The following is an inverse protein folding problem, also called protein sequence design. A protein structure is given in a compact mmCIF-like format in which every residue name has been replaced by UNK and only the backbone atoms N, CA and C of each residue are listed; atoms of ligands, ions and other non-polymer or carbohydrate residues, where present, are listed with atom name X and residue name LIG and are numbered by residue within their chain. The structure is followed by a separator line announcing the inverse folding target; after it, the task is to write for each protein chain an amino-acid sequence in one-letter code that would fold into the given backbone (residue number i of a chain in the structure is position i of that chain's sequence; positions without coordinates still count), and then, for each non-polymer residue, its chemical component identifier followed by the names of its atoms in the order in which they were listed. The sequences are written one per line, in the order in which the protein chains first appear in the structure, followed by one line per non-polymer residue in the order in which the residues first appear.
data_IF_881989014145
#
_entry.id   IF_881989014145
#
_cell.length_a   1.000
_cell.length_b   1.000
_cell.length_c   1.000
_cell.angle_alpha   90.00
_cell.angle_beta   90.00
_cell.angle_gamma   90.00
#
_symmetry.space_group_name_H-M   'P 1'
#
loop_
_entity.id
_entity.type
_entity.pdbx_description
1 polymer ?
#
# COMPACT_ATOMS: atom_id res chain seq x y z
N UNK A 1 -14.33 -7.62 -8.31
CA UNK A 1 -14.18 -8.00 -7.06
C UNK A 1 -14.28 -7.04 -5.84
N UNK A 2 -14.16 -7.25 -4.99
CA UNK A 2 -14.90 -6.80 -4.00
C UNK A 2 -14.09 -6.76 -2.97
N UNK A 3 -13.33 -6.09 -1.95
CA UNK A 3 -12.49 -6.48 -0.92
C UNK A 3 -12.35 -5.29 0.15
N UNK A 4 -12.11 -5.69 1.75
CA UNK A 4 -12.07 -5.10 2.82
C UNK A 4 -11.01 -5.41 3.07
N UNK A 5 -10.25 -3.94 4.10
CA UNK A 5 -9.60 -3.72 4.67
C UNK A 5 -9.76 -3.48 6.01
N UNK A 6 -8.92 -3.36 6.50
CA UNK A 6 -8.74 -2.77 8.01
C UNK A 6 -6.96 -2.37 8.05
N UNK A 7 -6.83 -1.06 8.23
CA UNK A 7 -5.37 -0.52 8.61
C UNK A 7 -5.03 -0.11 9.51
N UNK A 8 -4.01 -0.13 10.44
CA UNK A 8 -3.40 0.48 11.33
C UNK A 8 -2.03 0.93 11.15
N UNK A 9 -1.77 1.72 12.12
CA UNK A 9 -0.19 2.23 11.98
C UNK A 9 0.96 1.26 12.17
N UNK A 10 0.02 -0.05 12.80
CA UNK A 10 0.87 -1.12 13.29
C UNK A 10 0.93 -2.32 12.22
N UNK A 11 -0.30 -2.65 11.12
CA UNK A 11 -0.02 -3.44 10.36
C UNK A 11 -1.94 -2.79 9.23
N UNK A 12 -1.96 -4.22 9.01
CA UNK A 12 -3.33 -4.34 8.08
C UNK A 12 -3.71 -5.73 8.15
N UNK A 13 -4.91 -5.92 7.71
CA UNK A 13 -5.46 -7.45 6.99
C UNK A 13 -6.67 -7.17 5.83
N UNK A 14 -6.30 -7.64 4.70
CA UNK A 14 -6.50 -7.08 3.19
C UNK A 14 -7.39 -8.79 2.84
N UNK A 15 -8.39 -8.58 2.71
CA UNK A 15 -9.40 -9.87 2.20
C UNK A 15 -10.17 -9.51 0.50
N UNK A 16 -10.45 -10.28 -0.20
CA UNK A 16 -10.62 -10.17 -1.23
C UNK A 16 -11.73 -10.73 -1.76
N UNK A 17 -12.84 -10.90 -2.21
CA UNK A 17 -13.48 -12.07 -3.15
C UNK A 17 -13.35 -11.98 -4.48
N UNK A 18 -12.98 -12.44 -5.59
CA UNK A 18 -13.45 -12.34 -7.14
C UNK A 18 -13.94 -13.92 -7.25
N UNK A 19 -15.04 -12.93 -8.65
CA UNK A 19 -15.75 -14.32 -8.75
C UNK A 19 -17.36 -14.43 -8.26
N UNK A 20 -18.05 -15.35 -8.48
CA UNK A 20 -19.35 -15.73 -7.91
C UNK A 20 -19.41 -17.59 -7.52
N UNK A 21 -19.81 -17.68 -6.45
CA UNK A 21 -20.40 -19.48 -6.18
C UNK A 21 -19.33 -20.26 -5.68
N UNK A 22 -19.34 -21.60 -6.59
CA UNK A 22 -18.17 -22.37 -6.64
C UNK A 22 -16.99 -21.56 -7.46
N UNK A 23 -16.87 -20.63 -8.18
CA UNK A 23 -15.67 -20.38 -8.80
C UNK A 23 -15.29 -19.18 -8.23
N UNK A 24 -15.33 -18.66 -6.80
CA UNK A 24 -14.73 -18.10 -6.32
C UNK A 24 -13.52 -17.87 -6.13
N UNK A 25 -12.57 -16.71 -6.33
CA UNK A 25 -11.03 -16.94 -5.61
C UNK A 25 -11.27 -16.19 -4.45
N UNK A 26 -10.40 -16.70 -3.45
CA UNK A 26 -10.39 -15.53 -2.30
C UNK A 26 -8.87 -15.16 -1.68
N UNK A 27 -8.78 -14.03 -1.80
CA UNK A 27 -6.89 -13.25 -1.03
C UNK A 27 -7.24 -13.18 -0.08
N UNK A 28 -6.45 -12.97 0.79
CA UNK A 28 -6.01 -12.50 1.82
C UNK A 28 -4.52 -12.24 2.51
N UNK A 29 -4.14 -11.03 2.28
CA UNK A 29 -3.12 -10.65 2.82
C UNK A 29 -3.17 -9.64 4.12
N UNK A 30 -1.82 -9.93 5.32
CA UNK A 30 -1.57 -9.20 6.33
C UNK A 30 -0.35 -8.68 6.75
N UNK A 31 0.14 -7.83 7.13
CA UNK A 31 1.00 -7.71 8.22
C UNK A 31 0.56 -7.22 9.65
N UNK A 32 1.74 -7.40 10.36
CA UNK A 32 1.33 -6.79 12.00
C UNK A 32 3.31 -7.53 12.34
N UNK A 33 3.52 -6.39 13.25
CA UNK A 33 4.18 -7.05 14.16
C UNK A 33 5.25 -7.81 13.26
N UNK A 34 5.97 -7.80 12.52
CA UNK A 34 7.29 -7.86 11.54
C UNK A 34 6.64 -9.15 10.78
N UNK A 35 5.54 -9.60 11.22
CA UNK A 35 4.77 -10.53 10.35
C UNK A 35 3.83 -10.68 9.41
N UNK A 36 4.27 -10.96 8.19
CA UNK A 36 3.80 -10.64 6.86
C UNK A 36 3.05 -11.96 6.38
N UNK A 37 1.91 -12.08 5.90
CA UNK A 37 1.21 -13.89 5.25
C UNK A 37 0.35 -12.92 3.94
N UNK A 38 0.85 -13.91 2.95
CA UNK A 38 -0.21 -13.97 1.89
C UNK A 38 -0.98 -15.44 1.44
N UNK A 39 -2.33 -15.02 1.10
CA UNK A 39 -2.82 -16.68 0.79
C UNK A 39 -3.70 -16.13 -0.04
N UNK A 40 -3.96 -17.21 -1.00
CA UNK A 40 -5.24 -17.33 -2.18
C UNK A 40 -5.43 -18.73 -2.42
N UNK A 41 -6.85 -18.44 -2.54
CA UNK A 41 -7.66 -20.40 -2.69
C UNK A 41 -8.55 -19.73 -4.01
N UNK A 42 -8.49 -21.05 -4.55
CA UNK A 42 -9.64 -21.29 -5.14
C UNK A 42 -10.50 -22.20 -5.04
N UNK A 43 -11.74 -22.32 -4.37
CA UNK A 43 -12.57 -23.01 -4.21
C UNK A 43 -11.89 -23.59 -2.60
N UNK A 44 -11.36 -25.09 -2.58
CA UNK A 44 -10.85 -25.78 -1.86
C UNK A 44 -9.49 -25.80 -2.01
N UNK A 45 -8.80 -25.26 -3.31
CA UNK A 45 -7.40 -25.29 -3.70
C UNK A 45 -6.55 -24.42 -3.19
N UNK A 46 -5.80 -24.25 -2.54
CA UNK A 46 -5.16 -23.38 -1.97
C UNK A 46 -3.89 -22.90 -3.27
N UNK A 47 -3.88 -22.14 -3.36
CA UNK A 47 -2.80 -21.24 -4.57
C UNK A 47 -1.84 -21.00 -3.83
N UNK A 48 -1.96 -20.17 -3.36
CA UNK A 48 -0.34 -19.08 -2.58
C UNK A 48 -1.08 -19.37 -1.51
N UNK A 49 0.49 -19.90 -0.01
CA UNK A 49 0.34 -19.48 1.02
C UNK A 49 2.17 -19.17 1.34
N UNK A 50 2.03 -18.16 1.06
CA UNK A 50 3.41 -17.28 1.13
C UNK A 50 3.58 -16.86 2.57
N UNK A 51 4.52 -17.12 3.46
CA UNK A 51 5.35 -16.70 4.87
C UNK A 51 6.55 -16.67 5.15
N UNK A 52 7.28 -15.28 4.92
CA UNK A 52 9.02 -15.37 4.95
C UNK A 52 9.60 -14.24 5.23
N UNK A 53 10.30 -13.70 6.14
CA UNK A 53 10.89 -12.17 5.95
C UNK A 53 10.63 -12.02 5.07
N UNK A 54 11.03 -11.95 3.78
CA UNK A 54 11.11 -11.32 2.49
C UNK A 54 9.31 -10.89 2.23
N UNK A 55 8.59 -11.94 2.83
CA UNK A 55 7.02 -11.57 2.68
C UNK A 55 6.80 -10.08 3.61
N UNK A 56 7.43 -10.91 4.74
CA UNK A 56 6.98 -9.57 5.51
C UNK A 56 7.87 -8.02 5.46
N UNK A 57 8.84 -8.16 5.31
CA UNK A 57 9.39 -7.22 4.61
C UNK A 57 9.10 -6.15 3.45
N UNK A 58 8.41 -6.94 2.46
CA UNK A 58 7.67 -6.69 1.38
C UNK A 58 6.33 -6.26 1.80
N UNK A 59 5.24 -6.75 2.76
CA UNK A 59 3.97 -6.34 3.45
C UNK A 59 4.15 -4.87 4.27
N UNK A 60 5.80 -4.98 4.65
CA UNK A 60 5.87 -3.42 5.72
C UNK A 60 6.11 -2.46 4.52
N UNK A 61 6.56 -2.55 3.22
CA UNK A 61 6.28 -1.55 2.34
C UNK A 61 5.49 -1.22 1.87
N UNK A 62 3.95 -2.17 1.65
CA UNK A 62 2.54 -2.05 1.32
C UNK A 62 2.15 -0.97 2.38
N UNK A 63 2.23 -1.69 3.67
CA UNK A 63 1.64 -1.05 4.97
C UNK A 63 1.93 0.92 4.57
N UNK A 64 3.06 0.90 4.40
CA UNK A 64 4.09 2.52 4.21
C UNK A 64 3.29 2.84 3.39
N UNK A 65 3.04 2.73 1.90
CA UNK A 65 2.21 2.85 1.22
C UNK A 65 0.78 3.36 0.86
N UNK A 66 0.29 2.49 1.87
CA UNK A 66 -0.88 2.67 2.30
C UNK A 66 -1.51 3.50 3.38
N UNK A 67 -0.34 4.14 4.11
CA UNK A 67 -0.98 5.19 5.65
C UNK A 67 -1.14 6.37 5.45
N UNK A 68 -0.97 6.60 3.79
CA UNK A 68 -2.12 7.70 3.13
C UNK A 68 -3.91 7.93 3.25
N UNK A 69 -4.26 6.73 3.59
CA UNK A 69 -5.23 6.35 3.59
C UNK A 69 -5.44 6.34 4.83
N UNK A 70 -4.59 6.79 6.38
CA UNK A 70 -4.98 6.61 7.32
C UNK A 70 -4.30 8.12 8.07
N UNK A 71 -4.50 9.41 7.79
CA UNK A 71 -3.54 10.70 7.65
C UNK A 71 -3.13 10.40 8.64
N UNK A 72 -4.06 10.30 10.37
CA UNK A 72 -3.23 10.21 11.53
C UNK A 72 -2.32 9.08 11.76
N UNK A 73 -2.19 8.68 10.46
CA UNK A 73 -0.66 7.71 11.26
C UNK A 73 0.83 8.70 10.39
N UNK A 74 0.31 9.55 10.11
CA UNK A 74 1.52 10.29 9.10
C UNK A 74 1.57 12.09 9.74
N UNK A 75 1.28 12.15 11.37
CA UNK A 75 0.98 13.35 11.91
C UNK A 75 2.65 13.61 12.61
N UNK A 76 3.52 14.36 12.67
CA UNK A 76 4.80 14.56 13.07
C UNK A 76 4.65 13.98 14.41
N UNK A 77 3.50 14.12 15.37
CA UNK A 77 3.46 13.47 16.93
C UNK A 77 3.53 11.39 16.89
N UNK A 78 3.44 11.07 15.56
CA UNK A 78 3.37 9.29 15.33
C UNK A 78 5.33 9.57 15.23
N UNK A 79 5.92 10.49 14.84
CA UNK A 79 7.53 10.04 14.89
C UNK A 79 7.65 10.24 13.09
N UNK A 80 6.61 10.69 12.61
CA UNK A 80 6.92 11.10 10.93
C UNK A 80 7.81 12.63 10.97
N UNK A 81 9.04 12.23 9.98
CA UNK A 81 9.48 13.95 10.00
C UNK A 81 9.10 14.17 8.34
N UNK A 82 8.84 15.35 8.13
CA UNK A 82 8.63 16.45 6.38
C UNK A 82 9.65 16.67 6.49
N UNK A 83 9.44 16.67 4.96
CA UNK A 83 10.87 17.55 4.29
C UNK A 83 9.86 18.02 3.11
N UNK A 84 10.23 19.26 2.35
CA UNK A 84 10.03 19.59 1.17
C UNK A 84 11.01 20.10 0.14
N UNK A 85 10.61 18.92 -0.96
CA UNK A 85 12.18 18.79 -1.78
C UNK A 85 11.45 19.92 -2.98
N UNK A 86 10.67 20.36 -3.12
CA UNK A 86 10.39 21.35 -4.77
C UNK A 86 8.90 21.80 -4.12
N UNK A 87 8.38 22.53 -4.74
CA UNK A 87 6.97 23.01 -4.90
C UNK A 87 5.85 22.34 -4.69
N UNK A 88 6.54 21.00 -5.28
CA UNK A 88 5.26 19.97 -5.68
C UNK A 88 5.22 18.79 -5.05
N UNK A 89 6.47 18.37 -4.56
CA UNK A 89 6.83 17.03 -3.84
C UNK A 89 7.39 17.03 -2.56
N UNK A 90 7.40 16.20 -1.74
CA UNK A 90 7.56 15.79 -0.04
C UNK A 90 7.98 14.80 0.27
N UNK A 91 9.17 14.82 0.94
CA UNK A 91 9.41 13.11 1.74
C UNK A 91 8.39 13.08 2.76
N UNK A 92 8.22 11.97 3.44
CA UNK A 92 7.95 11.59 4.91
C UNK A 92 8.52 10.38 4.86
N UNK A 93 9.40 10.42 5.99
CA UNK A 93 10.21 9.35 6.36
C UNK A 93 9.68 9.05 7.64
N UNK A 94 9.76 7.88 8.32
CA UNK A 94 9.32 7.23 8.95
C UNK A 94 9.55 5.72 9.41
N UNK A 95 9.36 5.41 10.92
CA UNK A 95 9.74 4.23 11.69
C UNK A 95 8.51 2.52 11.21
N UNK A 96 8.72 1.77 11.25
CA UNK A 96 7.82 0.93 11.01
C UNK A 96 8.20 -0.93 11.64
N UNK A 97 8.31 -1.14 12.63
CA UNK A 97 8.81 -1.92 13.37
C UNK A 97 10.46 -1.98 13.19
N UNK A 98 11.02 -0.99 13.24
CA UNK A 98 12.46 -0.80 12.95
C UNK A 98 13.06 -0.48 11.96
N UNK A 99 12.48 -0.47 10.51
CA UNK A 99 12.77 -0.74 9.83
C UNK A 99 12.31 0.99 9.22
N UNK A 100 13.88 2.04 8.76
CA UNK A 100 13.21 3.30 8.20
C UNK A 100 12.69 2.96 6.59
N UNK A 101 11.78 3.85 6.55
CA UNK A 101 10.82 3.94 5.49
C UNK A 101 10.83 5.15 4.78
N UNK A 102 10.78 6.36 3.51
CA UNK A 102 11.04 7.00 2.92
C UNK A 102 9.83 6.82 1.85
N UNK A 103 8.66 8.04 2.23
CA UNK A 103 7.64 8.07 1.01
C UNK A 103 8.03 9.67 0.59
N UNK A 104 7.87 9.44 -1.08
CA UNK A 104 7.81 10.76 -1.88
C UNK A 104 6.43 10.67 -2.19
N UNK A 105 5.96 11.87 -1.97
CA UNK A 105 4.62 12.06 -2.21
C UNK A 105 4.50 13.43 -3.32
N UNK A 106 3.89 13.34 -4.31
CA UNK A 106 3.47 14.78 -5.31
C UNK A 106 2.55 15.11 -4.44
N UNK A 107 2.42 16.49 -5.18
CA UNK A 107 0.70 17.30 -4.83
C UNK A 107 0.44 18.00 -5.79
N UNK A 108 -0.62 18.08 -6.19
CA UNK A 108 -1.16 19.26 -6.97
C UNK A 108 -1.18 20.88 -6.43
N UNK A 109 -1.84 21.71 -7.03
CA UNK A 109 -1.84 23.13 -6.47
C UNK A 109 -2.71 23.34 -5.30
N UNK A 110 -3.99 22.26 -5.21
CA UNK A 110 -4.87 22.41 -4.55
C UNK A 110 -4.38 21.14 -3.13
N UNK A 111 -3.40 20.68 -3.19
CA UNK A 111 -2.73 19.93 -2.12
C UNK A 111 -3.02 18.77 -2.02
N UNK A 112 -3.61 18.24 -2.61
CA UNK A 112 -4.00 16.76 -3.11
C UNK A 112 -3.05 15.97 -3.70
N UNK A 113 -3.32 14.87 -3.08
CA UNK A 113 -2.05 13.92 -3.42
C UNK A 113 -2.35 13.30 -4.60
N UNK A 114 -1.25 13.26 -5.69
CA UNK A 114 -1.29 12.68 -7.45
C UNK A 114 -0.33 11.60 -7.13
N UNK A 115 0.44 11.54 -6.54
CA UNK A 115 1.30 10.25 -6.75
C UNK A 115 2.19 10.24 -5.17
N UNK A 116 2.58 8.91 -5.18
CA UNK A 116 3.05 8.34 -3.78
C UNK A 116 4.21 7.30 -4.66
N UNK A 117 5.28 7.37 -4.23
CA UNK A 117 6.49 6.13 -4.03
C UNK A 117 7.22 6.19 -2.81
N UNK A 118 7.80 4.58 -3.39
CA UNK A 118 9.09 4.92 -2.04
C UNK A 118 10.01 3.36 -2.93
N UNK A 119 10.49 3.00 -2.19
CA UNK A 119 11.68 1.95 -2.56
C UNK A 119 11.18 0.79 -1.70
N UNK A 120 10.55 -0.29 -2.07
CA UNK A 120 9.81 -1.61 -1.96
C UNK A 120 10.76 -2.61 -1.77
N UNK A 121 10.62 -3.56 -0.61
CA UNK A 121 11.30 -4.67 -0.99
C UNK A 121 10.32 -5.82 -1.86
N UNK A 122 10.96 -6.39 -2.51
CA UNK A 122 9.95 -7.34 -3.98
C UNK A 122 11.15 -8.29 -4.56
N UNK A 123 10.47 -9.36 -5.39
CA UNK A 123 11.50 -9.98 -6.40
C UNK A 123 10.57 -9.70 -7.86
N UNK A 124 9.94 -8.76 -8.26
CA UNK A 124 9.67 -8.26 -9.74
C UNK A 124 11.29 -8.02 -10.25
N UNK A 125 12.07 -8.76 -10.11
CA UNK A 125 13.45 -8.76 -10.89
C UNK A 125 13.75 -9.59 -12.08
N UNK A 126 14.45 -9.83 -13.09
CA UNK A 126 14.45 -10.57 -14.15
C UNK A 126 14.65 -12.24 -13.54
N UNK A 127 15.67 -12.12 -12.66
CA UNK A 127 16.01 -13.53 -11.95
C UNK A 127 15.00 -13.62 -10.28
N UNK A 128 14.04 -12.92 -10.59
CA UNK A 128 13.13 -13.07 -9.31
C UNK A 128 13.91 -12.68 -7.74
N UNK A 129 14.97 -12.26 -7.76
CA UNK A 129 16.04 -12.11 -6.45
C UNK A 129 14.82 -10.94 -5.91
N UNK A 130 15.09 -10.71 -4.17
CA UNK A 130 14.67 -9.79 -3.72
C UNK A 130 15.48 -9.00 -3.45
N UNK A 131 15.04 -7.33 -3.72
CA UNK A 131 16.02 -6.75 -3.44
C UNK A 131 14.80 -5.16 -3.36
N UNK A 132 15.15 -3.95 -3.34
CA UNK A 132 14.35 -2.39 -3.16
C UNK A 132 14.23 -2.43 -4.56
N UNK A 133 13.14 -1.94 -5.05
CA UNK A 133 12.25 -2.10 -6.28
C UNK A 133 11.62 -0.42 -6.20
N UNK A 134 11.70 0.41 -6.82
CA UNK A 134 10.82 1.30 -6.87
C UNK A 134 9.27 0.71 -7.08
N UNK A 135 8.44 1.17 -6.00
CA UNK A 135 6.71 0.83 -6.14
C UNK A 135 6.35 2.15 -5.85
N UNK A 136 5.23 2.38 -6.48
CA UNK A 136 4.34 3.51 -6.60
C UNK A 136 2.99 3.49 -6.69
N UNK A 137 2.38 4.71 -7.38
CA UNK A 137 1.24 4.94 -7.44
C UNK A 137 0.28 6.22 -7.95
N UNK A 138 -0.66 5.73 -8.40
CA UNK A 138 -1.63 7.10 -9.01
C UNK A 138 -2.45 7.84 -8.22
N UNK A 139 -2.76 8.64 -7.43
CA UNK A 139 -4.13 8.94 -6.98
C UNK A 139 -5.10 10.21 -7.88
N UNK A 140 -6.19 9.53 -8.10
CA UNK A 140 -6.98 10.62 -9.03
C UNK A 140 -8.19 11.20 -8.63
N UNK A 141 -8.77 10.36 -7.08
CA UNK A 141 -9.97 11.05 -6.51
C UNK A 141 -10.16 11.27 -4.88
N UNK A 142 -9.99 12.19 -4.37
CA UNK A 142 -10.85 12.25 -3.15
C UNK A 142 -12.23 12.20 -2.88
N UNK A 143 -12.12 11.40 -1.48
CA UNK A 143 -13.47 11.59 -0.84
C UNK A 143 -13.88 11.63 0.47
N UNK A 144 -14.53 12.50 0.94
CA UNK A 144 -14.86 12.48 2.76
C UNK A 144 -15.36 11.71 2.95
N UNK A 145 -15.27 10.71 3.80
CA UNK A 145 -15.61 9.76 5.11
C UNK A 145 -15.57 10.20 6.57
N UNK A 146 -16.75 10.11 6.68
CA UNK A 146 -16.72 9.90 8.40
C UNK A 146 -15.38 11.86 9.43
N UNK A 147 -15.79 12.59 7.98
CA UNK A 147 -15.00 13.86 8.06
C UNK A 147 -13.58 13.98 7.94
N UNK A 148 -13.01 12.49 7.29
CA UNK A 148 -11.67 12.78 6.77
C UNK A 148 -11.68 12.48 5.36
N UNK A 149 -10.61 13.29 4.72
CA UNK A 149 -10.52 13.39 3.06
C UNK A 149 -9.59 12.44 3.18
N UNK A 150 -9.65 11.50 1.95
CA UNK A 150 -8.50 10.70 1.72
C UNK A 150 -8.84 10.32 0.02
N UNK A 151 -7.69 9.55 -0.57
CA UNK A 151 -7.62 9.25 -2.09
C UNK A 151 -8.86 8.02 -2.34
N UNK A 152 -9.41 7.88 -3.30
CA UNK A 152 -10.41 7.20 -3.45
C UNK A 152 -10.60 6.72 -4.39
N UNK A 153 -9.41 6.69 -5.58
CA UNK A 153 -9.43 6.13 -6.82
C UNK A 153 -7.77 6.06 -7.06
N UNK A 154 -6.93 4.59 -6.86
CA UNK A 154 -5.91 4.79 -6.52
C UNK A 154 -5.41 3.27 -7.58
N UNK A 155 -4.14 3.81 -8.57
CA UNK A 155 -3.42 2.56 -8.81
C UNK A 155 -2.36 2.60 -8.30
N UNK A 156 -1.41 1.27 -8.59
CA UNK A 156 -0.22 1.08 -7.66
C UNK A 156 0.37 -0.12 -8.78
N UNK A 157 1.41 -0.32 -8.80
CA UNK A 157 2.76 -0.78 -9.75
C UNK A 157 3.85 -1.06 -9.36
N UNK A 158 4.78 -2.02 -9.72
CA UNK A 158 6.29 -1.96 -9.45
C UNK A 158 6.84 -1.24 -10.81
N UNK A 159 8.34 -0.97 -10.75
CA UNK A 159 9.10 -0.09 -11.35
C UNK A 159 8.61 1.45 -11.26
N UNK A 160 7.87 2.14 -10.39
CA UNK A 160 7.08 3.12 -10.92
C UNK A 160 8.21 4.41 -11.06
N UNK A 161 7.66 5.03 -11.84
CA UNK A 161 8.40 6.10 -12.45
C UNK A 161 9.82 5.85 -13.33
N UNK A 162 9.54 5.17 -13.97
CA UNK A 162 10.71 3.73 -15.02
C UNK A 162 10.06 3.54 -16.05
N UNK A 163 10.39 3.15 -16.77
CA UNK A 163 10.25 2.65 -18.67
C UNK A 163 9.86 1.23 -18.45
N UNK A 164 10.01 0.64 -17.15
CA UNK A 164 9.52 -0.77 -16.89
C UNK A 164 8.29 -0.82 -16.36
N UNK A 165 7.50 0.13 -15.61
CA UNK A 165 6.39 0.49 -14.87
C UNK A 165 5.32 -0.72 -15.28
N UNK A 166 4.96 -1.43 -14.68
CA UNK A 166 3.89 -2.45 -14.42
C UNK A 166 3.09 -2.25 -13.23
N UNK A 167 2.08 -1.59 -13.65
CA UNK A 167 0.54 -1.57 -13.02
C UNK A 167 -0.12 -3.03 -12.80
N UNK A 168 -0.64 -3.25 -11.44
CA UNK A 168 -1.16 -4.35 -11.29
C UNK A 168 -2.74 -3.87 -10.45
N UNK A 169 -2.26 -3.23 -9.84
CA UNK A 169 -3.23 -2.51 -8.71
C UNK A 169 -4.05 -1.90 -9.23
N UNK A 170 -5.34 -1.44 -9.40
CA UNK A 170 -6.44 -0.53 -9.13
C UNK A 170 -7.99 -0.63 -8.32
N UNK A 171 -8.00 0.24 -7.53
CA UNK A 171 -9.25 0.27 -6.67
C UNK A 171 -9.89 1.57 -6.72
N UNK A 172 -11.25 1.19 -6.01
CA UNK A 172 -12.08 2.78 -5.85
C UNK A 172 -12.46 2.04 -4.41
N UNK A 173 -12.08 3.30 -3.38
CA UNK A 173 -12.97 3.38 -1.97
C UNK A 173 -13.95 3.90 -2.03
N UNK A 174 -15.17 3.04 -1.72
CA UNK A 174 -16.56 2.99 -1.32
C UNK A 174 -17.24 3.61 -0.45
N UNK A 175 -16.29 3.16 0.35
CA UNK A 175 -16.58 3.00 2.01
C UNK A 175 -15.46 3.15 2.75
N UNK A 176 -15.50 3.93 3.56
CA UNK A 176 -14.39 4.08 4.90
C UNK A 176 -14.81 4.58 6.65
N UNK A 177 -14.31 3.44 7.03
CA UNK A 177 -15.07 4.30 8.62
C UNK A 177 -13.51 4.28 9.60
N UNK A 178 -13.42 5.72 10.64
CA UNK A 178 -12.31 5.84 11.14
C UNK A 178 -12.41 5.44 12.85
N UNK A 179 -11.88 4.87 13.66
CA UNK A 179 -12.02 4.83 14.92
C UNK A 179 -10.99 4.74 15.69
#
# INVERSE_FOLDING_TARGET
MQAKQIISEQGFVWKAAIGRSLFQMVGADYYAHKSGRMRFSWGLIRLVNAHSSDIARSSLGRLAGELVLLPSALLPQRGVTWKAIDEKTIEASLNIDGEPVTLTLVIDTDGKLVKLSLPRWGNQTQDGSYTYIPFGGEYQEERTFGGFTIPSQISAGWWFGTARYLEFFRATIKQAEFR
#
